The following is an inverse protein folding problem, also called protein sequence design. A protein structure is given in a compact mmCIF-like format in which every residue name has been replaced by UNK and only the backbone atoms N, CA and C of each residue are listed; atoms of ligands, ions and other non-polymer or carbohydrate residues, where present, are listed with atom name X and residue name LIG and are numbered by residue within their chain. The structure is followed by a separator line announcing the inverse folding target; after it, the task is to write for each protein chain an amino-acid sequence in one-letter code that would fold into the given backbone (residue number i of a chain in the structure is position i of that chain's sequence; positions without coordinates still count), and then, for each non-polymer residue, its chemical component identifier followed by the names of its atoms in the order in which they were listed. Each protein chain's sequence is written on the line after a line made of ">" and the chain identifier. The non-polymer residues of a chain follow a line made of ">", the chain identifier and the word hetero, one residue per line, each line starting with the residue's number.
data_IF_076990125205
#
_entry.id   IF_076990125205
#
_cell.length_a   1.000
_cell.length_b   1.000
_cell.length_c   1.000
_cell.angle_alpha   90.00
_cell.angle_beta   90.00
_cell.angle_gamma   90.00
#
_symmetry.space_group_name_H-M   'P 1'
#
loop_
_entity.id
_entity.type
_entity.pdbx_description
1 polymer ?
#
# COMPACT_ATOMS: atom_id res chain seq x y z
N UNK A 1 5.43 67.50 11.22
CA UNK A 1 3.80 66.90 11.63
C UNK A 1 4.36 65.10 10.89
N UNK A 2 4.04 64.01 11.50
CA UNK A 2 4.01 62.95 11.10
C UNK A 2 3.58 62.00 10.38
N UNK A 3 3.82 61.87 8.93
CA UNK A 3 2.99 60.50 8.36
C UNK A 3 3.74 59.34 8.00
N UNK A 4 3.76 58.17 8.67
CA UNK A 4 4.26 56.68 8.17
C UNK A 4 3.49 55.57 8.59
N UNK A 5 3.20 54.91 7.39
CA UNK A 5 3.08 53.68 7.33
C UNK A 5 1.93 53.23 7.60
N UNK A 6 1.14 52.82 6.90
CA UNK A 6 -0.06 51.80 6.95
C UNK A 6 -0.42 50.76 5.43
N UNK A 7 0.79 50.48 5.26
CA UNK A 7 0.55 49.32 3.91
C UNK A 7 1.09 48.13 4.13
N UNK A 8 1.15 47.36 5.23
CA UNK A 8 2.41 46.56 5.28
C UNK A 8 1.45 45.20 5.62
N UNK A 9 0.58 45.25 6.45
CA UNK A 9 -0.43 44.21 7.30
C UNK A 9 -1.28 43.25 6.50
N UNK A 10 -1.99 43.88 5.84
CA UNK A 10 -2.58 43.51 4.82
C UNK A 10 -2.12 42.51 3.17
N UNK A 11 -0.60 43.07 2.93
CA UNK A 11 0.28 42.06 1.97
C UNK A 11 0.85 40.85 2.53
N UNK A 12 1.15 41.24 3.71
CA UNK A 12 1.93 40.02 4.35
C UNK A 12 0.92 38.70 5.14
N UNK A 13 -0.47 39.37 5.13
CA UNK A 13 -1.57 37.99 5.54
C UNK A 13 -1.72 37.32 4.51
N UNK A 14 -1.80 37.70 3.07
CA UNK A 14 -2.07 36.88 2.20
C UNK A 14 -1.17 36.48 1.54
N UNK A 15 0.40 36.99 1.26
CA UNK A 15 0.98 35.97 0.98
C UNK A 15 1.38 34.68 1.96
N UNK A 16 0.80 34.73 3.28
CA UNK A 16 1.05 33.55 4.53
C UNK A 16 -0.14 32.71 4.22
N UNK A 17 -1.37 32.86 3.73
CA UNK A 17 -2.12 31.92 3.02
C UNK A 17 -1.91 31.61 1.77
N UNK A 18 -0.99 31.94 0.96
CA UNK A 18 -0.80 31.68 -0.32
C UNK A 18 0.18 30.72 -0.46
N UNK A 19 1.01 31.01 0.64
CA UNK A 19 2.13 29.95 0.92
C UNK A 19 2.04 29.15 1.75
N UNK A 20 0.68 29.04 2.50
CA UNK A 20 -0.06 27.80 3.71
C UNK A 20 -1.05 27.10 2.30
N UNK A 21 -1.69 27.39 1.48
CA UNK A 21 -2.04 26.73 0.44
C UNK A 21 -1.44 25.95 -0.56
N UNK A 22 -0.51 26.49 -0.50
CA UNK A 22 0.44 26.05 -1.65
C UNK A 22 1.47 24.76 -1.00
N UNK A 23 2.01 25.36 0.17
CA UNK A 23 2.63 23.88 1.05
C UNK A 23 1.65 22.76 1.44
N UNK A 24 0.22 23.25 2.06
CA UNK A 24 -0.53 21.77 1.80
C UNK A 24 -1.25 21.52 -0.11
N UNK A 25 -0.97 22.00 -0.47
CA UNK A 25 -0.84 20.97 -2.58
C UNK A 25 0.28 19.95 -2.75
N UNK A 26 1.69 20.21 -1.67
CA UNK A 26 2.66 19.68 -2.14
C UNK A 26 2.75 18.79 -1.33
N UNK A 27 2.39 18.34 -0.17
CA UNK A 27 2.28 17.11 0.79
C UNK A 27 2.59 16.26 -0.14
N UNK A 28 3.93 15.67 -0.08
CA UNK A 28 4.56 14.15 -0.52
C UNK A 28 3.42 12.98 0.08
N UNK A 29 2.47 12.19 -0.59
CA UNK A 29 1.95 10.84 0.04
C UNK A 29 3.27 10.21 0.91
N UNK A 30 3.30 10.11 1.90
CA UNK A 30 4.30 9.49 2.66
C UNK A 30 3.64 7.83 2.49
N UNK A 31 3.92 7.54 1.39
CA UNK A 31 4.10 5.88 1.17
C UNK A 31 5.42 5.21 1.37
N UNK A 32 5.76 5.68 2.49
CA UNK A 32 6.67 5.21 3.31
C UNK A 32 6.53 3.57 3.27
N UNK A 33 6.63 2.32 2.95
CA UNK A 33 6.45 1.36 2.68
C UNK A 33 7.15 0.85 1.82
N UNK A 34 7.41 -0.58 1.68
CA UNK A 34 7.30 -1.51 0.65
C UNK A 34 5.86 -1.63 -0.29
N UNK A 35 5.95 -1.52 -1.19
CA UNK A 35 4.82 -1.26 -2.15
C UNK A 35 5.10 -2.53 -3.26
N UNK A 36 3.68 -3.04 -3.34
CA UNK A 36 3.35 -3.93 -4.69
C UNK A 36 1.87 -3.92 -5.26
N UNK A 37 1.00 -2.66 -5.91
CA UNK A 37 0.38 -2.32 -5.90
C UNK A 37 -0.44 -3.59 -6.80
N UNK A 38 0.02 -3.59 -7.69
CA UNK A 38 -0.89 -4.25 -8.98
C UNK A 38 -0.11 -5.60 -9.59
N UNK A 39 -0.63 -6.18 -10.10
CA UNK A 39 0.34 -7.80 -11.12
C UNK A 39 1.23 -6.96 -11.70
N UNK A 40 2.35 -7.52 -11.84
CA UNK A 40 4.06 -7.68 -12.23
C UNK A 40 4.49 -6.20 -11.13
N UNK A 41 3.94 -5.32 -10.60
CA UNK A 41 5.02 -4.75 -9.47
C UNK A 41 4.27 -3.49 -9.90
N UNK A 42 4.88 -2.53 -9.04
CA UNK A 42 4.45 -1.25 -9.52
C UNK A 42 4.93 -0.67 -10.78
N UNK A 43 5.81 -1.16 -11.62
CA UNK A 43 6.17 -1.02 -12.80
C UNK A 43 5.48 -2.15 -13.70
N UNK A 44 4.78 -2.77 -13.96
CA UNK A 44 4.65 -3.80 -14.60
C UNK A 44 5.26 -4.76 -15.40
N UNK A 45 6.26 -5.24 -14.35
CA UNK A 45 7.35 -5.35 -15.29
C UNK A 45 8.27 -6.79 -14.71
N UNK A 46 7.26 -6.80 -13.07
CA UNK A 46 7.64 -8.34 -12.71
C UNK A 46 9.04 -8.35 -11.62
N UNK A 47 9.94 -6.63 -11.70
CA UNK A 47 10.76 -6.80 -10.78
C UNK A 47 10.55 -5.98 -9.81
N UNK A 48 11.05 -6.54 -8.69
CA UNK A 48 11.52 -5.54 -7.21
C UNK A 48 12.52 -5.08 -7.37
N UNK A 49 12.35 -3.55 -6.79
CA UNK A 49 13.40 -2.52 -6.87
C UNK A 49 14.15 -2.91 -5.31
N UNK A 50 13.56 -4.03 -4.55
CA UNK A 50 14.82 -3.88 -3.62
C UNK A 50 16.00 -4.43 -3.70
N UNK A 51 16.68 -3.60 -2.60
CA UNK A 51 18.45 -3.92 -2.72
C UNK A 51 19.15 -4.55 -1.22
N UNK A 52 20.34 -4.78 -1.28
CA UNK A 52 21.00 -5.42 0.18
C UNK A 52 20.46 -6.71 0.03
N UNK A 53 19.74 -7.40 -0.94
CA UNK A 53 19.24 -8.93 -0.66
C UNK A 53 20.28 -10.14 -0.70
N UNK A 54 20.02 -10.89 0.11
CA UNK A 54 21.13 -11.83 0.22
C UNK A 54 21.69 -12.75 -1.22
N UNK A 55 22.94 -12.63 -1.39
CA UNK A 55 23.13 -13.05 -2.45
C UNK A 55 23.15 -14.45 -2.86
N UNK A 56 23.34 -15.45 -1.35
CA UNK A 56 23.40 -16.71 -0.85
C UNK A 56 22.52 -16.62 0.37
N UNK A 57 21.47 -17.42 0.46
CA UNK A 57 20.65 -18.12 1.57
C UNK A 57 21.82 -19.06 2.42
N UNK A 58 21.62 -18.87 3.37
CA UNK A 58 22.31 -19.37 4.40
C UNK A 58 21.61 -21.26 4.32
N UNK A 59 22.40 -21.95 4.89
CA UNK A 59 22.08 -23.53 5.07
C UNK A 59 20.99 -24.07 5.55
N UNK A 60 20.33 -23.49 6.51
CA UNK A 60 18.41 -23.16 7.01
C UNK A 60 17.87 -22.24 5.94
N UNK A 61 18.05 -21.59 5.43
CA UNK A 61 17.36 -20.67 4.46
C UNK A 61 17.06 -19.46 5.87
N UNK A 62 16.50 -18.48 5.11
CA UNK A 62 16.26 -17.47 5.97
C UNK A 62 15.27 -17.35 6.92
N UNK A 63 14.89 -16.86 7.75
CA UNK A 63 14.15 -16.89 9.29
C UNK A 63 12.62 -16.51 8.43
N UNK A 64 11.95 -18.21 8.80
CA UNK A 64 10.24 -17.42 8.55
C UNK A 64 9.65 -16.66 9.96
N UNK A 65 9.25 -15.08 9.47
CA UNK A 65 9.23 -14.07 10.42
C UNK A 65 7.65 -14.79 10.98
N UNK A 66 7.06 -14.82 9.60
CA UNK A 66 5.37 -15.02 10.27
C UNK A 66 4.53 -15.78 9.26
N UNK A 67 3.25 -16.71 9.72
CA UNK A 67 2.42 -17.09 8.28
C UNK A 67 0.84 -17.18 9.11
N UNK A 68 0.20 -16.81 7.86
CA UNK A 68 -1.28 -16.38 8.32
C UNK A 68 -1.67 -17.79 7.53
N UNK A 69 -2.80 -17.83 7.95
CA UNK A 69 -3.94 -19.10 7.72
C UNK A 69 -5.24 -18.24 7.63
N UNK A 70 -6.27 -19.15 6.64
CA UNK A 70 -7.61 -18.78 6.33
C UNK A 70 -7.92 -18.12 5.39
N UNK A 71 -7.16 -17.68 4.68
CA UNK A 71 -7.00 -17.11 3.53
C UNK A 71 -7.87 -17.61 2.21
N UNK A 72 -8.32 -19.42 2.70
CA UNK A 72 -8.95 -19.45 1.10
C UNK A 72 -7.46 -20.32 0.14
N UNK A 73 -8.80 -20.95 -1.00
CA UNK A 73 -7.91 -22.03 -1.47
C UNK A 73 -7.64 -21.22 -2.98
N UNK A 74 -6.85 -20.81 -3.59
CA UNK A 74 -6.69 -20.16 -4.90
C UNK A 74 -4.86 -20.29 -4.94
N UNK A 75 -4.45 -19.77 -6.18
CA UNK A 75 -3.52 -19.36 -6.67
C UNK A 75 -3.01 -17.44 -7.37
N UNK A 76 -4.15 -17.09 -6.34
CA UNK A 76 -3.46 -15.58 -6.21
C UNK A 76 -1.92 -15.32 -5.52
N UNK A 77 -1.36 -14.12 -6.35
CA UNK A 77 -0.78 -13.22 -5.91
C UNK A 77 -0.96 -12.36 -4.48
N UNK A 78 -0.17 -11.94 -3.96
CA UNK A 78 -0.21 -11.38 -2.76
C UNK A 78 -0.01 -9.33 -3.78
N UNK A 79 -0.63 -8.41 -3.11
CA UNK A 79 -0.45 -6.96 -3.43
C UNK A 79 -0.23 -6.17 -2.43
N UNK A 80 0.51 -5.37 -2.24
CA UNK A 80 0.96 -4.85 -1.18
C UNK A 80 0.67 -2.79 -1.39
N UNK A 81 -0.24 -2.21 -0.49
CA UNK A 81 -0.53 -1.11 -0.43
C UNK A 81 -0.62 -0.31 0.87
N UNK A 82 -0.40 0.89 1.28
CA UNK A 82 -0.76 1.45 2.18
C UNK A 82 -0.68 0.78 3.68
N UNK A 83 0.54 -0.19 3.49
CA UNK A 83 1.05 -0.83 4.70
C UNK A 83 0.48 -2.60 4.88
N UNK A 84 -0.75 -2.68 4.13
CA UNK A 84 -1.90 -3.67 4.13
C UNK A 84 -1.34 -4.55 3.14
N UNK A 85 -1.18 -5.96 3.09
CA UNK A 85 -1.30 -6.90 2.28
C UNK A 85 -2.54 -7.53 1.76
N UNK A 86 -3.04 -7.88 0.61
CA UNK A 86 -4.21 -8.04 -0.27
C UNK A 86 -4.20 -9.68 -1.22
N UNK A 87 -4.93 -10.30 -0.71
CA UNK A 87 -5.13 -11.73 -1.47
C UNK A 87 -6.68 -12.06 -1.56
N UNK A 88 -6.42 -12.89 -2.73
CA UNK A 88 -7.89 -14.02 -2.50
C UNK A 88 -7.62 -15.04 -2.80
N UNK A 89 -8.75 -16.15 -2.12
CA UNK A 89 -8.60 -17.48 -2.25
C UNK A 89 -10.17 -17.71 -1.81
N UNK A 90 -10.70 -18.96 -2.11
CA UNK A 90 -11.91 -19.55 -2.12
C UNK A 90 -11.91 -20.61 -0.91
N UNK A 91 -13.18 -19.47 -0.27
CA UNK A 91 -13.54 -19.95 1.73
C UNK A 91 -15.37 -20.20 0.74
N UNK A 92 -15.24 -21.43 1.08
CA UNK A 92 -16.74 -22.73 0.77
C UNK A 92 -16.78 -22.10 -0.54
N UNK A 93 -17.88 -21.67 -0.91
CA UNK A 93 -18.72 -21.04 -2.27
C UNK A 93 -18.41 -20.28 -2.74
N UNK A 94 -17.38 -19.17 -2.16
CA UNK A 94 -17.22 -17.84 -2.33
C UNK A 94 -15.55 -17.43 -2.84
N UNK A 95 -15.77 -16.74 -3.65
CA UNK A 95 -14.17 -15.67 -4.23
C UNK A 95 -13.89 -14.55 -2.54
N UNK A 96 -13.11 -15.11 -2.11
CA UNK A 96 -12.71 -14.28 -0.73
C UNK A 96 -11.43 -12.65 -0.80
N UNK A 97 -11.50 -11.53 -0.79
CA UNK A 97 -10.82 -10.47 -0.28
C UNK A 97 -9.90 -11.15 0.95
N UNK A 98 -8.91 -10.50 1.26
CA UNK A 98 -8.55 -10.80 2.35
C UNK A 98 -7.51 -9.66 2.01
N UNK A 99 -7.84 -8.49 3.60
CA UNK A 99 -6.75 -7.56 3.79
C UNK A 99 -6.01 -8.26 4.65
N UNK A 100 -4.27 -7.95 5.25
CA UNK A 100 -4.29 -8.30 6.53
C UNK A 100 -3.20 -7.15 6.72
N UNK A 101 -3.21 -7.15 7.94
CA UNK A 101 -1.78 -6.34 8.74
C UNK A 101 -0.69 -6.73 8.23
N UNK A 102 1.03 -5.96 8.20
CA UNK A 102 2.08 -6.41 7.97
C UNK A 102 2.43 -7.38 8.70
N UNK A 103 2.33 -7.60 9.79
CA UNK A 103 2.18 -9.00 10.48
C UNK A 103 1.95 -10.28 9.82
N UNK A 104 0.93 -10.18 9.53
CA UNK A 104 -0.17 -11.26 8.94
C UNK A 104 -1.64 -11.39 9.37
N UNK A 105 -1.76 -10.64 10.57
CA UNK A 105 -3.19 -11.28 11.06
C UNK A 105 -4.28 -10.58 9.75
N UNK A 106 -5.31 -11.01 9.81
CA UNK A 106 -6.52 -10.82 9.01
C UNK A 106 -6.88 -9.36 9.35
N UNK A 107 -7.07 -8.77 9.03
CA UNK A 107 -7.88 -6.97 8.92
C UNK A 107 -9.25 -7.23 8.75
N UNK A 108 -9.58 -7.74 7.50
CA UNK A 108 -10.66 -8.26 7.29
C UNK A 108 -11.02 -8.97 5.74
N UNK A 109 -12.33 -9.54 5.60
CA UNK A 109 -12.21 -10.36 4.64
C UNK A 109 -13.53 -10.26 4.17
N UNK A 110 -13.69 -9.91 2.80
CA UNK A 110 -15.03 -9.45 2.05
C UNK A 110 -15.70 -10.90 0.81
N UNK A 111 -16.45 -10.87 0.60
CA UNK A 111 -17.16 -12.33 -0.55
C UNK A 111 -17.02 -11.71 -1.59
N UNK A 112 -16.32 -11.86 -2.93
CA UNK A 112 -16.27 -10.98 -4.26
C UNK A 112 -16.53 -12.27 -5.31
N UNK A 113 -18.43 -12.79 -5.10
CA UNK A 113 -18.63 -13.73 -5.74
C UNK A 113 -18.27 -14.94 -5.75
N UNK A 114 -18.97 -16.07 -6.53
CA UNK A 114 -18.94 -17.49 -6.53
C UNK A 114 -17.62 -18.03 -6.42
N UNK A 115 -17.15 -19.01 -6.14
CA UNK A 115 -15.92 -19.61 -6.12
C UNK A 115 -15.76 -20.40 -7.58
N UNK A 116 -14.80 -20.03 -8.29
CA UNK A 116 -14.67 -20.68 -9.12
C UNK A 116 -14.25 -22.46 -8.78
N UNK A 117 -15.08 -23.17 -9.80
CA UNK A 117 -15.22 -24.45 -8.70
C UNK A 117 -14.84 -26.00 -10.32
N UNK A 118 -15.36 -25.19 -11.52
CA UNK A 118 -15.11 -26.24 -12.76
C UNK A 118 -13.79 -25.58 -14.36
N UNK A 119 -12.96 -26.94 -14.25
CA UNK A 119 -12.47 -26.20 -15.77
C UNK A 119 -13.46 -26.10 -16.64
N UNK A 120 -13.35 -25.28 -17.38
CA UNK A 120 -14.72 -25.15 -18.80
C UNK A 120 -14.15 -26.30 -19.64
N UNK A 121 -14.90 -26.83 -19.87
CA UNK A 121 -15.21 -27.95 -21.10
C UNK A 121 -15.82 -27.84 -21.94
#
# INVERSE_FOLDING_TARGET
>A
MLTTHTLTKHTLSRWIIQIVLFACLVLPTLADGPSWPQFHGPNQDNKSPDTGLLDQWPEGGPELIWSAKGLGYGYSSVSIADGRIFTSGNIDDKTVVTALAADGHILWQKPNGPAWNEPVG
#
